data_IF_031404171274
#
_entry.id   IF_031404171274
#
_cell.length_a   1.000
_cell.length_b   1.000
_cell.length_c   1.000
_cell.angle_alpha   90.00
_cell.angle_beta   90.00
_cell.angle_gamma   90.00
#
_symmetry.space_group_name_H-M   'P 1'
#
loop_
_entity.id
_entity.type
_entity.pdbx_description
1 polymer ?
#
# COMPACT_ATOMS: atom_id res chain seq x y z
N UNK A 1 3.17 -23.25 -12.24
CA UNK A 1 3.93 -22.94 -12.07
C UNK A 1 4.07 -21.29 -11.55
N UNK A 2 4.62 -21.17 -11.05
CA UNK A 2 4.81 -19.33 -10.37
C UNK A 2 3.97 -18.58 -11.28
N UNK A 3 3.03 -18.10 -10.59
CA UNK A 3 2.51 -16.90 -11.30
C UNK A 3 3.45 -16.02 -11.57
N UNK A 4 3.67 -15.21 -12.71
CA UNK A 4 4.29 -14.14 -13.04
C UNK A 4 4.69 -13.14 -13.79
N UNK A 5 4.83 -11.72 -13.30
CA UNK A 5 3.83 -10.99 -13.68
C UNK A 5 4.93 -10.05 -14.95
N UNK A 6 4.62 -9.93 -16.09
CA UNK A 6 5.08 -9.59 -17.05
C UNK A 6 4.93 -7.97 -17.55
N UNK A 7 3.93 -7.20 -17.51
CA UNK A 7 4.26 -5.94 -17.21
C UNK A 7 3.46 -5.06 -15.98
N UNK A 8 3.09 -3.73 -15.74
CA UNK A 8 3.27 -3.61 -14.21
C UNK A 8 2.56 -1.92 -14.87
N UNK A 9 0.89 -1.66 -15.11
CA UNK A 9 0.76 -0.02 -15.51
C UNK A 9 -0.12 0.58 -14.26
N UNK A 10 0.98 1.68 -14.20
CA UNK A 10 0.57 2.63 -12.82
C UNK A 10 -0.42 3.66 -13.05
N UNK A 11 -1.03 3.53 -12.87
CA UNK A 11 -2.52 5.09 -13.41
C UNK A 11 -2.37 5.97 -11.63
N UNK A 12 -1.63 7.10 -12.11
CA UNK A 12 -1.40 7.71 -11.02
C UNK A 12 -1.72 9.75 -11.30
N UNK A 13 -1.59 10.45 -10.17
CA UNK A 13 -1.16 11.71 -10.18
C UNK A 13 -0.21 12.00 -9.85
N UNK A 14 1.02 13.04 -9.86
CA UNK A 14 1.86 13.58 -9.33
C UNK A 14 1.81 13.94 -7.74
N UNK A 15 0.87 14.45 -7.78
CA UNK A 15 0.50 14.92 -6.33
C UNK A 15 -0.21 14.40 -5.42
N UNK A 16 -0.34 13.13 -5.55
CA UNK A 16 -1.30 12.48 -4.77
C UNK A 16 -0.57 11.64 -3.75
N UNK A 17 -0.70 11.66 -2.86
CA UNK A 17 0.11 11.03 -1.36
C UNK A 17 -0.13 9.56 -1.48
N UNK A 18 -1.33 8.86 -1.96
CA UNK A 18 -1.77 7.12 -2.59
C UNK A 18 -0.78 6.63 -3.56
N UNK A 19 -0.93 7.79 -4.74
CA UNK A 19 0.03 7.40 -5.77
C UNK A 19 1.47 7.43 -5.18
N UNK A 20 1.77 8.15 -4.40
CA UNK A 20 3.23 8.60 -3.75
C UNK A 20 3.58 7.61 -3.75
N UNK A 21 2.77 6.94 -2.52
CA UNK A 21 2.98 5.24 -1.88
C UNK A 21 3.49 4.27 -2.89
N UNK A 22 3.12 3.87 -3.94
CA UNK A 22 3.00 3.15 -4.56
C UNK A 22 4.46 3.31 -5.64
N UNK A 23 4.45 4.79 -6.00
CA UNK A 23 6.10 5.34 -6.69
C UNK A 23 7.20 4.68 -6.04
N UNK A 24 6.85 5.27 -4.54
CA UNK A 24 7.99 4.56 -3.43
C UNK A 24 8.33 3.55 -3.67
N UNK A 25 7.16 2.60 -3.15
CA UNK A 25 6.82 0.83 -3.25
C UNK A 25 7.52 0.33 -4.08
N UNK A 26 7.09 0.76 -5.70
CA UNK A 26 7.70 0.35 -6.97
C UNK A 26 9.63 0.66 -7.07
N UNK A 27 9.91 1.61 -6.19
CA UNK A 27 11.35 2.17 -6.28
C UNK A 27 12.30 1.45 -5.30
N UNK A 28 11.70 1.50 -3.93
CA UNK A 28 12.48 0.60 -2.85
C UNK A 28 12.36 -1.17 -3.35
N UNK A 29 11.49 -1.43 -3.91
CA UNK A 29 11.65 -3.15 -4.32
C UNK A 29 12.48 -3.16 -5.96
N UNK A 30 13.15 -1.74 -6.62
CA UNK A 30 14.04 -1.84 -7.22
C UNK A 30 13.55 -2.93 -8.97
N UNK A 31 12.30 -2.89 -8.85
CA UNK A 31 11.90 -2.99 -10.02
C UNK A 31 11.24 -2.38 -10.94
N UNK A 32 12.00 -1.35 -10.83
CA UNK A 32 12.92 -0.44 -12.35
C UNK A 32 14.53 -1.01 -12.86
N UNK A 33 14.99 -1.47 -11.98
CA UNK A 33 16.48 -2.41 -12.66
C UNK A 33 16.15 -3.79 -13.03
N UNK A 34 14.61 -4.12 -12.64
CA UNK A 34 14.43 -5.53 -13.31
C UNK A 34 14.25 -5.57 -15.30
N UNK A 35 14.58 -6.68 -15.81
CA UNK A 35 13.62 -6.60 -16.89
C UNK A 35 11.94 -6.31 -17.24
N UNK A 36 11.42 -6.04 -16.07
CA UNK A 36 9.73 -5.86 -16.42
C UNK A 36 9.19 -4.47 -16.53
N UNK A 37 8.98 -4.46 -17.71
CA UNK A 37 8.56 -2.72 -17.97
C UNK A 37 6.92 -2.55 -16.97
N UNK A 38 7.21 -1.23 -16.30
CA UNK A 38 6.59 -0.45 -16.02
C UNK A 38 6.06 0.68 -16.48
N UNK A 39 4.55 0.90 -16.59
CA UNK A 39 4.52 1.62 -17.79
C UNK A 39 3.11 2.86 -16.80
N UNK A 40 4.05 3.99 -16.38
CA UNK A 40 3.02 5.34 -15.91
C UNK A 40 2.45 6.15 -16.31
N UNK A 41 0.95 5.91 -16.14
CA UNK A 41 -0.56 6.72 -16.89
C UNK A 41 -0.68 7.63 -15.84
N UNK A 42 -0.60 9.22 -16.71
CA UNK A 42 -0.83 10.29 -15.62
C UNK A 42 -2.52 10.55 -15.75
N UNK A 43 -2.88 10.40 -14.44
CA UNK A 43 -4.32 11.45 -14.73
C UNK A 43 -4.05 12.51 -14.18
N UNK A 44 -5.36 13.38 -14.87
CA UNK A 44 -5.04 14.96 -14.30
C UNK A 44 -6.44 15.12 -13.64
N UNK A 45 -6.22 15.31 -12.25
CA UNK A 45 -7.25 15.65 -11.48
C UNK A 45 -7.53 17.17 -11.41
N UNK A 46 -7.21 18.07 -11.97
CA UNK A 46 -7.21 19.46 -12.00
C UNK A 46 -8.70 19.00 -13.14
N UNK A 47 -8.43 18.18 -14.42
CA UNK A 47 -9.50 18.12 -15.33
C UNK A 47 -10.30 17.12 -15.11
N UNK A 48 -10.49 16.49 -14.15
CA UNK A 48 -11.40 15.71 -13.19
C UNK A 48 -11.01 14.09 -14.44
N UNK A 49 -9.72 13.93 -14.77
CA UNK A 49 -10.06 12.77 -15.89
C UNK A 49 -10.37 11.66 -15.40
N UNK A 50 -10.23 11.32 -13.22
CA UNK A 50 -10.64 10.26 -13.00
C UNK A 50 -11.86 9.57 -13.10
N UNK A 51 -12.70 10.84 -13.26
CA UNK A 51 -14.08 10.79 -13.47
C UNK A 51 -14.22 10.35 -14.94
N UNK A 52 -13.61 10.05 -15.90
CA UNK A 52 -14.10 9.69 -17.09
C UNK A 52 -14.45 8.01 -17.03
N UNK A 53 -15.52 7.86 -18.39
CA UNK A 53 -15.76 6.50 -18.63
C UNK A 53 -14.65 5.70 -18.41
N UNK A 54 -13.54 6.45 -19.21
CA UNK A 54 -12.57 5.35 -19.30
C UNK A 54 -11.77 4.79 -18.08
N UNK A 55 -11.61 6.11 -17.23
CA UNK A 55 -10.85 5.38 -16.34
C UNK A 55 -11.97 5.04 -14.93
N UNK A 56 -12.86 5.20 -15.15
CA UNK A 56 -13.95 4.51 -13.86
C UNK A 56 -14.36 3.03 -14.15
N UNK A 57 -14.57 2.65 -15.90
CA UNK A 57 -14.39 1.05 -15.99
C UNK A 57 -12.98 0.59 -15.26
N UNK A 58 -11.85 0.87 -15.47
CA UNK A 58 -10.88 0.39 -14.02
C UNK A 58 -10.50 0.55 -13.03
N UNK A 59 -11.52 1.72 -12.33
CA UNK A 59 -11.75 2.09 -10.98
C UNK A 59 -13.06 2.57 -10.76
N UNK A 60 -13.99 2.37 -10.36
CA UNK A 60 -15.37 2.48 -9.91
C UNK A 60 -15.69 3.41 -8.79
N UNK A 61 -14.35 3.53 -8.24
CA UNK A 61 -13.96 4.47 -6.80
C UNK A 61 -14.07 5.69 -7.40
N UNK A 62 -13.23 5.94 -8.55
CA UNK A 62 -13.11 7.26 -8.91
C UNK A 62 -11.28 7.66 -8.01
N UNK A 63 -11.18 6.69 -7.44
CA UNK A 63 -10.06 7.40 -6.63
C UNK A 63 -8.22 6.70 -7.67
N UNK A 64 -7.87 7.42 -7.30
CA UNK A 64 -6.24 7.12 -7.73
C UNK A 64 -5.44 6.93 -6.39
N UNK A 65 -4.26 5.85 -6.72
CA UNK A 65 -3.78 5.18 -8.08
C UNK A 65 -4.37 4.01 -8.18
N UNK A 66 -4.63 3.43 -9.28
CA UNK A 66 -4.43 1.96 -9.72
C UNK A 66 -3.79 1.46 -10.58
N UNK A 67 -3.46 0.19 -10.00
CA UNK A 67 -2.22 -0.64 -10.40
C UNK A 67 -3.38 -1.89 -11.41
N UNK A 68 -3.00 -2.06 -12.90
CA UNK A 68 -3.05 -3.51 -13.52
C UNK A 68 -1.69 -3.73 -13.73
N UNK A 69 -1.90 -4.97 -13.52
CA UNK A 69 -0.72 -6.19 -13.37
C UNK A 69 -1.14 -7.09 -14.81
N UNK A 70 -0.29 -7.45 -15.52
CA UNK A 70 -0.05 -8.35 -16.67
C UNK A 70 0.40 -9.52 -16.26
N UNK A 71 -0.37 -10.69 -16.47
CA UNK A 71 0.50 -11.74 -15.81
C UNK A 71 0.47 -12.88 -16.77
N UNK A 72 1.92 -13.52 -16.94
CA UNK A 72 2.07 -14.61 -18.16
C UNK A 72 0.57 -15.44 -18.06
N UNK A 73 0.74 -15.93 -19.52
CA UNK A 73 -0.63 -16.63 -20.12
C UNK A 73 -0.68 -17.80 -19.18
N UNK A 74 -2.07 -18.17 -18.54
CA UNK A 74 -1.96 -19.87 -18.29
C UNK A 74 -1.48 -20.53 -19.79
N UNK A 75 -1.22 -22.42 -19.87
CA UNK A 75 -1.05 -23.01 -20.82
C UNK A 75 -2.18 -23.10 -21.79
N UNK A 76 -2.98 -22.88 -21.64
CA UNK A 76 -3.96 -23.22 -22.00
C UNK A 76 -4.92 -21.63 -22.98
N UNK A 77 -4.53 -20.24 -22.15
CA UNK A 77 -4.72 -19.18 -23.01
C UNK A 77 -3.94 -18.62 -23.69
N UNK A 78 -4.30 -18.21 -25.12
CA UNK A 78 -3.04 -17.11 -25.41
C UNK A 78 -2.71 -15.52 -25.01
N UNK A 79 -3.69 -15.02 -24.23
CA UNK A 79 -3.81 -13.62 -23.99
C UNK A 79 -2.96 -13.55 -22.43
N UNK A 80 -2.81 -12.37 -22.25
CA UNK A 80 -2.27 -12.42 -20.69
C UNK A 80 -3.38 -12.14 -19.80
N UNK A 81 -2.95 -12.81 -18.42
CA UNK A 81 -4.15 -12.76 -17.31
C UNK A 81 -3.94 -11.52 -16.75
N UNK A 82 -5.20 -10.53 -16.73
CA UNK A 82 -4.83 -8.89 -16.25
C UNK A 82 -5.65 -8.74 -14.58
N UNK A 83 -4.93 -8.21 -13.58
CA UNK A 83 -5.90 -7.57 -12.63
C UNK A 83 -5.51 -6.55 -12.20
N UNK A 84 -6.60 -5.69 -11.72
CA UNK A 84 -6.60 -4.44 -11.66
C UNK A 84 -6.67 -3.79 -9.85
N UNK A 85 -6.07 -3.26 -9.53
CA UNK A 85 -5.71 -3.01 -7.73
C UNK A 85 -6.16 -1.51 -7.51
N UNK A 86 -6.99 -1.64 -7.43
CA UNK A 86 -7.37 -0.15 -7.03
C UNK A 86 -7.32 0.59 -5.87
N UNK A 87 -6.92 0.05 -4.55
CA UNK A 87 -6.42 0.18 -3.33
C UNK A 87 -4.81 0.27 -3.12
N UNK A 88 -4.33 1.33 -2.58
CA UNK A 88 -3.25 1.94 -2.05
C UNK A 88 -2.31 0.57 -1.51
N UNK A 89 -2.70 0.35 0.04
CA UNK A 89 -2.11 -0.75 0.47
C UNK A 89 -2.53 -2.04 -0.26
N UNK A 90 -3.33 -2.43 -0.62
CA UNK A 90 -3.82 -3.99 -1.51
C UNK A 90 -3.12 -3.68 -2.67
N UNK A 91 -2.29 -2.66 -3.74
CA UNK A 91 -1.00 -2.66 -3.91
C UNK A 91 -0.09 -2.97 -3.63
N UNK A 92 0.05 -2.06 -2.05
CA UNK A 92 1.50 -2.86 -1.55
C UNK A 92 1.94 -4.25 -1.13
N UNK A 93 0.60 -4.81 -0.46
CA UNK A 93 0.34 -6.33 -0.37
C UNK A 93 0.70 -7.25 -1.92
N UNK A 94 0.19 -6.70 -3.01
CA UNK A 94 0.30 -7.12 -3.82
C UNK A 94 1.48 -7.46 -4.79
N UNK A 95 2.46 -6.45 -4.96
CA UNK A 95 3.58 -5.63 -4.87
C UNK A 95 4.63 -6.96 -4.03
N UNK A 96 4.45 -7.29 -2.83
CA UNK A 96 4.75 -8.07 -2.12
C UNK A 96 5.09 -9.26 -2.04
N UNK A 97 3.70 -10.22 -2.66
CA UNK A 97 3.41 -11.38 -2.88
C UNK A 97 3.89 -11.44 -4.44
N UNK A 98 3.87 -10.85 -5.69
CA UNK A 98 4.33 -10.97 -7.03
C UNK A 98 5.91 -11.04 -6.87
N UNK A 99 6.73 -10.23 -6.22
CA UNK A 99 7.79 -9.72 -5.90
C UNK A 99 8.32 -10.36 -4.70
N UNK A 100 8.48 -11.41 -4.33
CA UNK A 100 9.05 -11.75 -2.67
C UNK A 100 10.45 -11.90 -3.21
N UNK A 101 11.75 -11.74 -4.07
CA UNK A 101 12.77 -12.19 -4.17
C UNK A 101 13.30 -10.58 -4.27
N UNK A 102 12.47 -9.70 -4.30
CA UNK A 102 12.61 -8.22 -4.77
C UNK A 102 12.86 -7.48 -3.43
N UNK A 103 13.85 -7.56 -2.27
CA UNK A 103 14.27 -6.09 -1.49
C UNK A 103 13.76 -4.93 -1.54
N UNK A 104 13.55 -4.24 -0.62
CA UNK A 104 13.18 -5.27 0.62
C UNK A 104 12.11 -5.61 0.59
N UNK A 105 11.21 -6.53 1.68
CA UNK A 105 9.59 -6.30 2.00
C UNK A 105 9.85 -5.37 2.47
N UNK A 106 8.48 -5.18 1.86
CA UNK A 106 7.68 -3.76 2.60
C UNK A 106 6.70 -4.07 3.35
N UNK A 107 6.45 -5.09 3.36
CA UNK A 107 5.41 -5.40 4.49
C UNK A 107 6.22 -6.38 5.10
N UNK A 108 6.51 -6.45 7.00
CA UNK A 108 7.25 -7.13 7.77
C UNK A 108 6.37 -8.66 7.94
N UNK A 109 7.38 -9.63 7.46
CA UNK A 109 6.60 -11.06 6.97
C UNK A 109 5.82 -11.57 8.03
N UNK A 110 4.84 -12.51 8.03
CA UNK A 110 4.33 -13.01 9.10
C UNK A 110 5.11 -13.82 10.04
N UNK A 111 5.05 -14.16 11.58
CA UNK A 111 6.09 -14.97 12.05
C UNK A 111 6.01 -16.51 12.00
N UNK A 112 5.00 -16.85 11.00
CA UNK A 112 4.48 -18.29 10.49
C UNK A 112 4.67 -18.56 9.64
N UNK A 113 4.88 -17.69 8.58
CA UNK A 113 5.23 -17.70 6.99
C UNK A 113 6.06 -18.61 7.07
N UNK A 114 7.07 -18.85 7.59
CA UNK A 114 8.38 -19.88 7.26
C UNK A 114 8.41 -21.65 7.93
N UNK A 115 7.23 -21.99 7.81
CA UNK A 115 6.55 -23.38 8.19
C UNK A 115 7.10 -24.77 7.29
N UNK A 116 8.57 -24.85 6.91
CA UNK A 116 9.28 -25.82 6.44
C UNK A 116 10.32 -26.04 6.80
N UNK A 117 10.29 -26.62 8.13
CA UNK A 117 11.12 -27.17 8.73
C UNK A 117 11.10 -28.00 10.02
N UNK A 118 10.51 -29.35 10.44
CA UNK A 118 10.42 -30.08 11.53
C UNK A 118 11.82 -29.94 11.93
N UNK A 119 12.06 -29.51 13.04
CA UNK A 119 13.94 -29.69 13.91
C UNK A 119 13.27 -29.54 15.11
N UNK A 120 13.36 -30.83 15.96
CA UNK A 120 13.55 -30.75 17.11
C UNK A 120 13.81 -29.68 18.10
N UNK A 121 12.75 -29.78 19.31
CA UNK A 121 12.87 -28.74 20.34
C UNK A 121 14.03 -28.65 21.05
N UNK A 122 14.67 -27.51 20.85
CA UNK A 122 16.08 -26.86 21.04
C UNK A 122 15.39 -25.48 21.65
N UNK A 123 15.54 -25.56 22.98
CA UNK A 123 15.09 -24.39 24.04
C UNK A 123 13.55 -23.39 23.06
N UNK A 124 12.61 -24.26 23.60
CA UNK A 124 11.34 -23.62 23.29
C UNK A 124 10.85 -22.06 23.91
N UNK A 125 11.73 -21.28 24.81
CA UNK A 125 11.61 -20.07 25.15
C UNK A 125 12.14 -18.73 24.43
N UNK A 126 13.34 -19.02 23.92
CA UNK A 126 13.97 -18.32 22.77
C UNK A 126 12.99 -17.80 21.68
N UNK A 127 12.73 -19.36 20.97
CA UNK A 127 11.78 -19.30 19.93
C UNK A 127 10.54 -18.59 19.72
N UNK A 128 9.90 -18.57 21.31
CA UNK A 128 8.45 -17.91 21.75
C UNK A 128 8.94 -16.40 21.31
N UNK A 129 9.93 -16.10 21.98
CA UNK A 129 10.38 -14.25 22.52
C UNK A 129 10.72 -14.08 21.09
N UNK A 130 11.45 -14.72 20.18
CA UNK A 130 11.55 -14.07 18.66
C UNK A 130 10.21 -14.08 17.76
N UNK A 131 9.31 -14.94 17.83
CA UNK A 131 8.01 -14.90 17.34
C UNK A 131 7.17 -13.77 18.02
N UNK A 132 6.90 -13.76 19.49
CA UNK A 132 6.23 -12.51 19.78
C UNK A 132 6.94 -11.39 19.33
N UNK A 133 8.47 -10.85 19.21
CA UNK A 133 9.11 -9.78 18.63
C UNK A 133 8.48 -9.65 17.14
N UNK A 134 8.77 -10.18 16.15
CA UNK A 134 8.43 -10.55 15.03
C UNK A 134 6.84 -10.21 14.68
N UNK A 135 6.07 -10.93 15.44
CA UNK A 135 4.53 -10.40 15.53
C UNK A 135 4.19 -8.70 16.20
N UNK A 136 5.04 -8.40 17.15
CA UNK A 136 4.82 -7.26 17.83
C UNK A 136 5.26 -5.81 16.64
N UNK A 137 6.30 -6.20 15.94
CA UNK A 137 6.74 -5.53 14.79
C UNK A 137 5.91 -5.34 13.97
N UNK A 138 5.59 -6.12 13.37
CA UNK A 138 5.00 -6.30 11.90
C UNK A 138 3.42 -5.68 12.59
N UNK A 139 2.96 -6.11 13.74
CA UNK A 139 1.57 -5.33 14.35
C UNK A 139 2.12 -3.77 14.50
N UNK A 140 3.12 -3.47 14.72
CA UNK A 140 3.48 -2.06 15.04
C UNK A 140 3.51 -0.89 13.38
N UNK A 141 4.06 -1.90 12.22
CA UNK A 141 4.40 -1.09 11.33
C UNK A 141 2.75 -0.95 10.73
N UNK A 142 1.71 -1.79 10.47
CA UNK A 142 0.48 -1.90 10.13
C UNK A 142 -0.42 -0.81 10.92
N UNK A 143 -0.29 -0.78 11.84
CA UNK A 143 -0.96 0.16 12.86
C UNK A 143 -0.48 1.52 12.44
N UNK A 144 0.29 1.91 12.31
CA UNK A 144 0.71 2.85 11.58
C UNK A 144 0.70 3.57 9.81
N UNK A 145 0.64 2.44 9.03
CA UNK A 145 0.04 2.15 8.07
C UNK A 145 -0.99 3.14 7.59
N UNK A 146 -2.13 1.77 8.78
CA UNK A 146 -3.46 1.69 8.57
C UNK A 146 -3.92 3.09 9.34
N UNK A 147 -3.26 3.98 10.46
CA UNK A 147 -3.33 5.55 11.16
C UNK A 147 -3.36 6.28 9.92
N UNK A 148 -2.66 5.56 9.04
CA UNK A 148 -2.28 7.13 7.96
C UNK A 148 -3.09 7.04 6.90
N UNK A 149 -3.48 5.55 6.78
CA UNK A 149 -4.00 5.49 5.34
C UNK A 149 -6.07 5.32 5.46
N UNK A 150 -6.33 5.15 6.92
CA UNK A 150 -7.51 4.95 7.20
C UNK A 150 -7.88 6.51 7.91
N UNK A 151 -7.33 7.22 8.83
CA UNK A 151 -7.63 8.43 9.80
C UNK A 151 -7.33 9.24 9.48
N UNK A 152 -6.36 9.12 8.51
CA UNK A 152 -5.85 10.78 8.48
C UNK A 152 -6.21 10.80 6.67
N UNK A 153 -5.42 10.09 5.49
CA UNK A 153 -5.51 10.57 4.08
C UNK A 153 -7.30 10.44 3.74
N UNK A 154 -7.76 9.53 4.06
CA UNK A 154 -9.35 9.53 3.93
C UNK A 154 -10.22 10.85 3.66
N UNK A 155 -9.73 11.62 5.43
CA UNK A 155 -11.05 12.18 5.75
C UNK A 155 -10.23 13.75 5.46
N UNK A 156 -8.77 13.73 5.24
CA UNK A 156 -8.12 15.30 4.35
C UNK A 156 -8.50 15.33 3.06
N UNK A 157 -8.62 13.90 2.26
CA UNK A 157 -8.87 14.20 1.00
C UNK A 157 -9.44 15.56 0.43
N UNK A 158 -9.13 15.93 -0.62
CA UNK A 158 -9.69 17.10 -1.10
C UNK A 158 -11.04 16.52 -1.79
N UNK A 159 -11.24 15.42 -2.08
CA UNK A 159 -13.23 15.58 -2.46
C UNK A 159 -14.16 15.86 -1.13
N UNK A 160 -13.43 15.47 0.35
CA UNK A 160 -13.82 15.40 0.78
C UNK A 160 -14.15 16.79 1.56
N UNK A 161 -12.49 17.51 1.40
CA UNK A 161 -12.79 19.02 2.23
C UNK A 161 -13.77 20.28 0.59
N UNK A 162 -13.74 19.53 -0.14
CA UNK A 162 -14.73 20.49 -0.86
C UNK A 162 -16.11 20.29 -0.48
N UNK A 163 -16.78 18.78 -0.42
CA UNK A 163 -17.74 18.70 0.15
C UNK A 163 -18.11 19.27 1.41
N UNK A 164 -16.90 19.03 2.10
CA UNK A 164 -17.24 20.53 3.61
C UNK A 164 -17.42 21.52 3.39
N UNK A 165 -17.14 22.31 2.21
CA UNK A 165 -16.93 23.80 2.31
C UNK A 165 -18.65 23.90 1.05
N UNK A 166 -18.64 23.14 0.23
CA UNK A 166 -19.79 22.84 -0.59
C UNK A 166 -21.37 22.65 -0.55
N UNK A 167 -21.37 21.78 0.64
CA UNK A 167 -23.00 20.97 0.99
C UNK A 167 -23.14 21.37 2.64
N UNK A 168 -21.78 21.86 3.44
CA UNK A 168 -22.36 22.04 4.59
C UNK A 168 -21.44 23.81 4.75
N UNK A 169 -21.15 24.54 4.25
CA UNK A 169 -20.61 25.73 4.12
C UNK A 169 -19.75 25.82 5.26
N UNK A 170 -18.93 24.90 5.32
CA UNK A 170 -17.61 25.00 6.35
C UNK A 170 -16.33 24.76 5.97
N UNK A 171 -15.48 25.13 6.32
CA UNK A 171 -13.70 25.03 6.16
C UNK A 171 -13.19 24.38 6.32
N UNK A 172 -12.95 23.68 4.89
CA UNK A 172 -12.67 22.18 4.26
C UNK A 172 -10.71 22.31 4.84
N UNK A 173 -10.36 23.01 5.02
CA UNK A 173 -8.87 23.71 5.04
C UNK A 173 -9.05 23.50 6.75
N UNK A 174 -9.28 23.90 7.14
CA UNK A 174 -8.99 24.16 8.81
C UNK A 174 -9.69 22.64 9.26
N UNK A 175 -10.76 22.14 8.22
CA UNK A 175 -10.80 20.49 8.36
C UNK A 175 -9.63 19.36 8.85
N UNK A 176 -8.94 19.65 7.25
CA UNK A 176 -8.15 18.64 6.61
C UNK A 176 -6.41 19.06 8.02
N UNK A 177 -6.69 20.53 8.43
CA UNK A 177 -5.66 20.74 9.45
C UNK A 177 -5.39 19.84 10.72
N UNK A 178 -6.85 19.88 10.98
CA UNK A 178 -7.09 19.26 12.25
C UNK A 178 -6.63 18.26 12.38
N UNK A 179 -7.47 17.17 11.12
CA UNK A 179 -7.16 15.66 10.90
C UNK A 179 -5.98 15.27 11.09
N UNK A 180 -4.98 16.40 10.21
CA UNK A 180 -3.55 15.72 10.05
C UNK A 180 -2.98 16.00 11.34
N UNK A 181 -3.00 17.29 12.24
CA UNK A 181 -2.53 17.51 13.80
C UNK A 181 -3.12 16.26 14.33
N UNK A 182 -4.27 15.81 14.46
CA UNK A 182 -4.64 14.90 15.72
C UNK A 182 -3.99 13.66 14.93
N UNK A 183 -3.97 13.24 13.93
CA UNK A 183 -3.48 11.44 13.56
C UNK A 183 -1.99 11.65 13.09
N UNK A 184 -1.07 12.88 13.15
CA UNK A 184 0.08 12.90 13.43
C UNK A 184 0.52 12.50 14.87
N UNK A 185 -0.07 13.78 15.47
CA UNK A 185 -0.04 13.34 17.18
C UNK A 185 0.28 11.90 17.11
N UNK A 186 -0.88 11.10 16.94
CA UNK A 186 -1.22 10.12 17.66
C UNK A 186 -0.27 9.07 16.67
N UNK A 187 0.44 9.33 15.51
CA UNK A 187 1.34 9.00 14.45
C UNK A 187 2.64 8.41 15.95
N UNK A 188 2.67 9.74 16.13
CA UNK A 188 4.32 9.78 17.15
C UNK A 188 4.36 9.25 18.08
N UNK A 189 2.94 9.38 18.99
CA UNK A 189 3.07 8.50 20.16
C UNK A 189 2.55 6.78 20.02
N UNK A 190 2.63 6.34 18.96
CA UNK A 190 2.93 5.08 18.89
C UNK A 190 3.79 4.66 18.24
N UNK A 191 4.46 5.56 17.66
CA UNK A 191 5.82 5.24 17.19
C UNK A 191 6.77 4.77 18.35
N UNK A 192 7.10 6.09 19.15
CA UNK A 192 7.81 5.94 20.68
C UNK A 192 7.27 4.89 21.38
N UNK A 193 6.08 4.87 21.72
CA UNK A 193 5.43 3.30 22.58
C UNK A 193 5.97 2.08 21.36
N UNK A 194 6.00 2.54 20.20
CA UNK A 194 6.42 0.92 19.85
C UNK A 194 8.00 0.91 19.68
N UNK A 195 9.09 2.02 19.77
CA UNK A 195 10.36 1.97 19.75
C UNK A 195 10.68 1.22 21.59
N UNK A 196 9.91 2.26 22.54
CA UNK A 196 10.38 1.77 23.92
C UNK A 196 10.27 0.13 23.91
N UNK A 197 9.23 -0.63 23.43
CA UNK A 197 8.60 -2.06 23.36
C UNK A 197 9.35 -2.61 22.87
N UNK A 198 10.68 -2.27 21.93
CA UNK A 198 11.16 -3.11 21.32
C UNK A 198 12.75 -3.39 22.18
N UNK A 199 12.98 -2.15 23.14
CA UNK A 199 14.06 -2.25 24.39
C UNK A 199 14.05 -2.79 25.23
N UNK A 200 13.00 -3.28 25.54
CA UNK A 200 12.69 -3.89 27.19
C UNK A 200 12.39 -5.57 26.34
#
# INVERSE_FOLDING_TARGET
>A
MPIRATALHLHHAPLSGCSARIRIALHLKRLHDSNLPITYHPVNLSASDHHSPAYRSLNPNTSIPTLVVELAPSSQQKQPNIITITQSLAIIDALDTLFPDSPPRLIPAPPFASSSSSSSFGDSSAAASLLLLLLRRRAAVLDLVALIACDVQPPANKRWRDAIAADYGGDGEAWARRVYERGLGAYEELLIAAGERERG
#
